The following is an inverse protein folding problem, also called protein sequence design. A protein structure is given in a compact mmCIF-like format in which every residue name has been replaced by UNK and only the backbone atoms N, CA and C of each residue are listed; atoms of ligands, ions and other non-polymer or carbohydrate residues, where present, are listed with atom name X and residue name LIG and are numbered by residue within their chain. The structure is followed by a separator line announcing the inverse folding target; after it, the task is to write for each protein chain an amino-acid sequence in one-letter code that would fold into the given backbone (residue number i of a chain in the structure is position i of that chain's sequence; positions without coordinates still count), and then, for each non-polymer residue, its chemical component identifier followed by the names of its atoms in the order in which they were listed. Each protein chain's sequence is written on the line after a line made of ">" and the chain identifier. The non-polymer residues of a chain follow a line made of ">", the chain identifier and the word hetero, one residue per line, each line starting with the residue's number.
data_IF_548558108126
#
_entry.id   IF_548558108126
#
_cell.length_a   1.000
_cell.length_b   1.000
_cell.length_c   1.000
_cell.angle_alpha   90.00
_cell.angle_beta   90.00
_cell.angle_gamma   90.00
#
_symmetry.space_group_name_H-M   'P 1'
#
loop_
_entity.id
_entity.type
_entity.pdbx_description
1 polymer ?
#
# COMPACT_ATOMS: atom_id res chain seq x y z
N UNK A 1 -43.79 -41.55 21.30
CA UNK A 1 -43.01 -41.02 22.49
C UNK A 1 -42.24 -40.10 21.38
N UNK A 2 -42.81 -38.53 20.93
CA UNK A 2 -41.82 -37.39 20.31
C UNK A 2 -40.67 -36.59 20.85
N UNK A 3 -39.79 -36.72 20.63
CA UNK A 3 -38.25 -36.15 20.85
C UNK A 3 -39.16 -34.61 21.74
N UNK A 4 -38.92 -33.87 22.80
CA UNK A 4 -39.09 -32.80 22.56
C UNK A 4 -37.83 -32.03 22.53
N UNK A 5 -38.11 -31.11 21.81
CA UNK A 5 -37.33 -29.99 20.76
C UNK A 5 -36.75 -29.24 22.59
N UNK A 6 -35.56 -29.68 22.77
CA UNK A 6 -34.85 -28.60 24.13
C UNK A 6 -34.45 -27.47 23.41
N UNK A 7 -35.39 -26.34 23.39
CA UNK A 7 -35.07 -25.27 23.37
C UNK A 7 -34.22 -24.58 23.87
N UNK A 8 -32.65 -24.48 23.72
CA UNK A 8 -31.64 -24.32 24.12
C UNK A 8 -31.22 -23.12 24.43
N UNK A 9 -31.76 -22.52 26.04
CA UNK A 9 -31.82 -21.11 26.17
C UNK A 9 -30.95 -20.24 25.04
N UNK A 10 -30.59 -19.19 24.68
CA UNK A 10 -29.84 -18.74 23.91
C UNK A 10 -28.16 -18.51 25.13
N UNK A 11 -27.28 -18.80 24.81
CA UNK A 11 -26.00 -19.02 25.87
C UNK A 11 -25.58 -17.30 26.14
N UNK A 12 -25.68 -16.52 26.90
CA UNK A 12 -25.47 -14.93 26.84
C UNK A 12 -24.04 -14.82 25.80
N UNK A 13 -22.65 -15.60 25.66
CA UNK A 13 -22.00 -15.37 24.51
C UNK A 13 -22.44 -15.47 23.37
N UNK A 14 -24.19 -16.24 22.98
CA UNK A 14 -24.17 -16.07 21.29
C UNK A 14 -23.97 -14.85 20.62
N UNK A 15 -24.41 -13.75 21.30
CA UNK A 15 -24.17 -12.39 20.69
C UNK A 15 -23.26 -11.66 20.55
N UNK A 16 -22.12 -11.35 22.04
CA UNK A 16 -21.00 -11.11 21.53
C UNK A 16 -19.93 -11.64 20.65
N UNK A 17 -20.03 -13.53 20.59
CA UNK A 17 -19.34 -13.97 19.45
C UNK A 17 -19.69 -13.95 17.68
N UNK A 18 -20.72 -13.58 17.93
CA UNK A 18 -21.07 -13.35 16.45
C UNK A 18 -20.74 -11.69 16.08
N UNK A 19 -21.00 -10.91 16.85
CA UNK A 19 -20.62 -8.99 17.04
C UNK A 19 -19.69 -9.20 16.38
N UNK A 20 -18.48 -10.12 17.16
CA UNK A 20 -16.86 -10.23 17.21
C UNK A 20 -16.38 -11.03 15.57
N UNK A 21 -16.95 -11.91 15.26
CA UNK A 21 -16.84 -12.28 13.98
C UNK A 21 -16.99 -11.22 12.88
N UNK A 22 -18.44 -10.65 12.78
CA UNK A 22 -18.75 -9.53 11.75
C UNK A 22 -17.93 -8.66 12.17
N UNK A 23 -17.55 -8.44 13.23
CA UNK A 23 -16.87 -6.90 13.39
C UNK A 23 -15.04 -6.88 12.48
N UNK A 24 -14.76 -8.55 12.80
CA UNK A 24 -13.25 -8.91 12.39
C UNK A 24 -14.00 -9.14 10.61
N UNK A 25 -14.75 -9.67 9.99
CA UNK A 25 -15.26 -9.32 8.57
C UNK A 25 -15.41 -8.35 7.89
N UNK A 26 -16.11 -7.34 8.83
CA UNK A 26 -16.37 -6.07 8.34
C UNK A 26 -15.00 -4.85 8.37
N UNK A 27 -13.79 -5.07 9.33
CA UNK A 27 -12.84 -4.33 9.19
C UNK A 27 -11.81 -4.97 8.56
N UNK A 28 -11.65 -6.11 7.84
CA UNK A 28 -10.98 -6.82 7.12
C UNK A 28 -11.72 -6.37 5.96
N UNK A 29 -13.04 -6.29 5.39
CA UNK A 29 -13.55 -6.02 3.88
C UNK A 29 -13.28 -4.54 3.75
N UNK A 30 -13.99 -3.71 4.58
CA UNK A 30 -12.93 -2.17 4.56
C UNK A 30 -11.87 -2.21 4.57
N UNK A 31 -10.59 -2.43 4.86
CA UNK A 31 -9.61 -1.75 4.51
C UNK A 31 -9.48 -2.79 2.99
N UNK A 32 -9.56 -3.49 2.87
CA UNK A 32 -9.16 -4.17 1.32
C UNK A 32 -9.93 -3.32 0.31
N UNK A 33 -11.61 -2.51 0.34
CA UNK A 33 -11.97 -1.96 -0.10
C UNK A 33 -11.72 -0.32 -0.34
N UNK A 34 -11.14 0.11 1.09
CA UNK A 34 -10.57 1.36 1.15
C UNK A 34 -9.50 1.16 0.41
N UNK A 35 -8.42 0.33 0.62
CA UNK A 35 -7.16 0.64 -0.47
C UNK A 35 -7.23 0.16 -1.68
N UNK A 36 -8.72 -0.73 -2.24
CA UNK A 36 -8.51 -0.97 -3.75
C UNK A 36 -9.75 0.51 -4.59
N UNK A 37 -10.00 1.26 -3.46
CA UNK A 37 -10.73 2.18 -4.15
C UNK A 37 -9.93 3.42 -4.37
N UNK A 38 -8.35 3.29 -3.72
CA UNK A 38 -7.35 4.91 -4.27
C UNK A 38 -7.07 4.14 -5.62
N UNK A 39 -6.98 3.19 -6.33
CA UNK A 39 -7.01 3.08 -7.76
C UNK A 39 -8.06 3.04 -8.47
N UNK A 40 -9.29 2.34 -8.18
CA UNK A 40 -10.30 2.16 -8.83
C UNK A 40 -10.94 4.01 -8.94
N UNK A 41 -10.70 4.50 -8.29
CA UNK A 41 -11.78 5.73 -8.48
C UNK A 41 -10.49 7.19 -9.27
N UNK A 42 -9.13 6.82 -9.41
CA UNK A 42 -8.54 7.11 -10.49
C UNK A 42 -8.90 6.96 -11.98
N UNK A 43 -8.91 5.77 -12.11
CA UNK A 43 -9.36 4.78 -13.08
C UNK A 43 -10.84 5.17 -13.28
N UNK A 44 -11.92 5.62 -12.97
CA UNK A 44 -12.79 5.97 -12.76
C UNK A 44 -13.39 7.62 -13.35
N UNK A 45 -12.22 8.32 -13.07
CA UNK A 45 -11.98 9.38 -12.68
C UNK A 45 -12.79 10.32 -11.99
N UNK A 46 -12.68 9.88 -10.24
CA UNK A 46 -13.77 9.87 -9.63
C UNK A 46 -12.92 10.81 -8.78
N UNK A 47 -11.74 10.81 -8.96
CA UNK A 47 -10.66 11.70 -7.76
C UNK A 47 -9.51 12.06 -8.66
N UNK A 48 -8.25 12.78 -8.91
CA UNK A 48 -6.92 12.67 -9.13
C UNK A 48 -6.13 11.74 -8.65
N UNK A 49 -5.15 11.65 -9.11
CA UNK A 49 -4.01 10.64 -8.55
C UNK A 49 -3.47 11.56 -6.85
N UNK A 50 -3.10 12.69 -6.70
CA UNK A 50 -2.78 13.01 -5.67
C UNK A 50 -3.53 12.71 -4.49
N UNK A 51 -4.68 12.46 -4.81
CA UNK A 51 -5.87 11.86 -3.82
C UNK A 51 -5.95 10.63 -3.71
N UNK A 52 -5.86 9.96 -4.82
CA UNK A 52 -5.57 8.16 -4.87
C UNK A 52 -4.31 7.97 -4.18
N UNK A 53 -3.31 8.13 -3.98
CA UNK A 53 -2.26 8.39 -3.12
C UNK A 53 -2.46 8.62 -2.19
N UNK A 54 -3.01 9.78 -1.21
CA UNK A 54 -3.65 10.06 0.07
C UNK A 54 -4.33 9.03 0.48
N UNK A 55 -5.31 8.51 0.15
CA UNK A 55 -5.65 7.55 0.36
C UNK A 55 -5.35 6.14 0.58
N UNK A 56 -4.16 5.75 -0.53
CA UNK A 56 -3.38 4.44 -0.12
C UNK A 56 -2.47 4.98 0.88
N UNK A 57 -2.07 6.13 1.27
CA UNK A 57 -1.19 5.85 2.47
C UNK A 57 -2.04 6.40 3.54
N UNK A 58 -3.66 6.55 3.88
CA UNK A 58 -4.40 6.41 4.70
C UNK A 58 -4.48 5.07 5.00
N UNK A 59 -4.83 4.35 3.78
CA UNK A 59 -5.03 2.57 4.04
C UNK A 59 -3.50 2.13 4.66
N UNK A 60 -2.53 2.07 4.23
CA UNK A 60 -1.08 1.65 4.48
C UNK A 60 -1.17 2.16 6.36
N UNK A 61 -1.10 3.50 6.61
CA UNK A 61 -0.90 3.75 8.38
C UNK A 61 -1.68 2.93 8.89
N UNK A 62 -3.26 2.46 8.63
CA UNK A 62 -3.75 1.75 8.97
C UNK A 62 -3.69 0.42 9.31
N UNK A 63 -3.53 0.01 8.29
CA UNK A 63 -3.36 -1.49 8.08
C UNK A 63 -2.56 -2.29 8.95
N UNK A 64 -1.97 -1.95 9.50
CA UNK A 64 -0.97 -2.85 10.83
C UNK A 64 -2.03 -2.95 11.96
N UNK A 65 -2.22 -1.99 12.11
CA UNK A 65 -3.30 -2.09 13.24
C UNK A 65 -4.69 -2.63 13.27
N UNK A 66 -5.19 -2.83 12.21
CA UNK A 66 -6.14 -2.95 11.75
C UNK A 66 -6.17 -4.65 11.81
N UNK A 67 -4.45 -5.25 10.83
CA UNK A 67 -4.48 -6.78 10.62
C UNK A 67 -3.97 -7.41 12.53
N UNK A 68 -3.75 -6.24 13.11
CA UNK A 68 -3.11 -7.01 14.88
C UNK A 68 -4.63 -6.85 15.34
N UNK A 69 -5.39 -6.13 15.19
CA UNK A 69 -6.80 -5.96 16.04
C UNK A 69 -7.88 -7.40 15.20
N UNK A 70 -7.55 -7.77 14.29
CA UNK A 70 -8.39 -8.41 13.56
C UNK A 70 -7.83 -9.99 13.92
N UNK A 71 -6.47 -10.06 14.04
CA UNK A 71 -5.70 -11.46 14.25
C UNK A 71 -5.99 -11.78 15.18
N UNK A 72 -5.66 -11.01 16.39
CA UNK A 72 -6.35 -11.15 17.86
C UNK A 72 -7.62 -11.47 18.35
N UNK A 73 -8.41 -10.64 17.70
CA UNK A 73 -9.91 -11.24 17.86
C UNK A 73 -10.59 -12.35 17.11
N UNK A 74 -10.11 -12.46 16.14
CA UNK A 74 -10.32 -13.47 15.53
C UNK A 74 -10.01 -14.92 15.79
N UNK A 75 -8.65 -15.01 16.46
CA UNK A 75 -8.17 -16.07 17.62
C UNK A 75 -8.93 -16.13 18.69
N UNK A 76 -9.37 -14.66 19.70
CA UNK A 76 -10.34 -15.16 20.25
C UNK A 76 -11.74 -15.35 19.87
N UNK A 77 -12.31 -15.14 18.87
CA UNK A 77 -13.35 -15.70 18.57
C UNK A 77 -13.36 -17.09 18.64
N UNK A 78 -12.65 -17.61 17.91
CA UNK A 78 -12.40 -18.84 17.20
C UNK A 78 -11.90 -19.85 18.28
N UNK A 79 -11.05 -19.58 19.07
CA UNK A 79 -10.79 -20.11 20.54
C UNK A 79 -12.74 -20.31 20.91
N UNK A 80 -12.71 -19.04 21.84
CA UNK A 80 -14.41 -18.85 22.06
C UNK A 80 -15.36 -20.09 21.63
N UNK A 81 -15.65 -19.81 20.82
CA UNK A 81 -16.83 -21.04 19.56
C UNK A 81 -16.38 -22.34 19.81
N UNK A 82 -15.19 -22.46 19.68
CA UNK A 82 -14.59 -24.14 19.77
C UNK A 82 -14.83 -24.89 21.84
N UNK A 83 -14.42 -23.79 22.40
CA UNK A 83 -14.27 -24.37 23.64
C UNK A 83 -16.01 -24.41 24.25
N UNK A 84 -16.35 -23.48 23.58
CA UNK A 84 -17.78 -23.67 24.66
C UNK A 84 -18.74 -24.35 23.47
N UNK A 85 -18.35 -25.10 22.35
CA UNK A 85 -18.63 -26.13 21.68
C UNK A 85 -19.91 -25.18 20.71
N UNK A 86 -20.16 -24.35 20.61
CA UNK A 86 -20.73 -23.67 20.03
C UNK A 86 -21.85 -23.58 18.29
N UNK A 87 -22.79 -23.87 18.37
CA UNK A 87 -23.79 -24.18 17.42
C UNK A 87 -22.71 -23.85 16.11
N UNK A 88 -23.29 -22.44 15.77
CA UNK A 88 -22.09 -21.73 14.65
C UNK A 88 -20.81 -21.54 14.97
N UNK A 89 -20.03 -22.30 15.36
CA UNK A 89 -18.88 -22.45 15.18
C UNK A 89 -18.17 -22.10 13.95
N UNK A 90 -18.52 -22.92 13.17
CA UNK A 90 -17.92 -22.85 11.83
C UNK A 90 -18.33 -21.59 11.04
N UNK A 91 -18.96 -21.32 11.37
CA UNK A 91 -19.24 -19.65 10.03
C UNK A 91 -18.66 -18.59 10.86
N UNK A 92 -18.79 -18.81 12.45
CA UNK A 92 -18.36 -17.63 12.95
C UNK A 92 -16.55 -17.67 12.64
N UNK A 93 -15.88 -19.26 12.82
CA UNK A 93 -14.14 -19.38 12.39
C UNK A 93 -14.30 -19.07 11.23
N UNK A 94 -15.02 -18.50 10.04
CA UNK A 94 -15.16 -18.91 8.08
C UNK A 94 -15.22 -17.07 8.33
N UNK A 95 -15.77 -16.34 9.04
CA UNK A 95 -16.20 -15.18 8.78
C UNK A 95 -14.72 -14.06 9.50
N UNK A 96 -14.89 -14.39 10.75
CA UNK A 96 -13.39 -14.23 11.53
C UNK A 96 -11.94 -13.97 10.51
N UNK A 97 -12.00 -15.87 10.45
CA UNK A 97 -10.77 -16.06 8.75
C UNK A 97 -10.70 -15.57 7.70
N UNK A 98 -11.80 -15.04 7.04
CA UNK A 98 -11.76 -14.37 5.83
C UNK A 98 -11.50 -12.81 6.47
N UNK A 99 -11.68 -12.35 7.42
CA UNK A 99 -11.55 -10.75 7.49
C UNK A 99 -10.48 -10.56 8.09
N UNK A 100 -9.78 -11.81 8.81
CA UNK A 100 -8.41 -11.43 9.01
C UNK A 100 -7.17 -11.61 7.81
N UNK A 101 -8.08 -12.75 7.09
CA UNK A 101 -7.05 -12.87 5.77
C UNK A 101 -6.85 -12.00 5.07
N UNK A 102 -7.72 -11.21 4.79
CA UNK A 102 -8.12 -9.47 4.04
C UNK A 102 -7.11 -8.36 4.70
N UNK A 103 -7.58 -8.55 5.78
CA UNK A 103 -6.53 -7.41 6.83
C UNK A 103 -5.23 -7.99 6.25
N UNK A 104 -4.79 -9.38 6.39
CA UNK A 104 -3.46 -9.36 6.37
C UNK A 104 -2.99 -9.14 5.02
N UNK A 105 -3.55 -9.04 3.85
CA UNK A 105 -3.35 -8.94 2.57
C UNK A 105 -3.22 -7.83 2.15
N UNK A 106 -3.60 -6.76 2.66
CA UNK A 106 -3.95 -5.34 3.05
C UNK A 106 -2.79 -4.56 3.94
N UNK A 107 -2.21 -5.27 4.67
CA UNK A 107 -0.94 -5.32 5.36
C UNK A 107 0.39 -5.89 4.77
N UNK A 108 0.41 -7.16 4.37
CA UNK A 108 1.56 -7.63 3.81
C UNK A 108 1.96 -7.39 2.35
N UNK A 109 0.74 -6.99 1.92
CA UNK A 109 1.05 -6.60 0.03
C UNK A 109 1.70 -5.44 0.13
N UNK A 110 1.72 -4.29 0.76
CA UNK A 110 2.14 -3.19 0.41
C UNK A 110 3.11 -2.91 1.68
N UNK A 111 3.41 -3.95 2.24
CA UNK A 111 5.21 -4.12 3.19
C UNK A 111 5.57 -4.51 3.03
N UNK A 112 5.48 -5.33 1.42
CA UNK A 112 6.21 -6.42 0.99
C UNK A 112 7.14 -5.55 -0.51
N UNK A 113 6.90 -3.88 -0.84
CA UNK A 113 7.76 -3.31 -1.61
C UNK A 113 8.30 -2.52 -1.12
N UNK A 114 8.17 -2.29 0.43
CA UNK A 114 9.09 -1.15 1.10
C UNK A 114 10.60 -1.66 1.10
N UNK A 115 11.36 -0.44 1.08
CA UNK A 115 12.88 -0.12 0.89
C UNK A 115 13.11 -0.99 1.83
N UNK A 116 14.26 -2.17 1.70
CA UNK A 116 15.18 -2.70 3.54
C UNK A 116 15.13 -1.15 3.81
N UNK A 117 15.27 -1.68 5.27
CA UNK A 117 15.29 -1.14 6.58
C UNK A 117 16.80 -0.51 6.54
N UNK A 118 17.70 0.48 6.85
CA UNK A 118 18.83 1.35 6.83
C UNK A 118 18.74 2.06 5.21
N UNK A 119 18.20 1.62 4.05
CA UNK A 119 18.49 2.22 2.50
C UNK A 119 17.87 3.71 2.56
N UNK A 120 18.64 4.54 2.82
CA UNK A 120 18.53 5.67 2.72
C UNK A 120 17.94 6.44 1.07
N UNK A 121 17.32 5.94 0.22
CA UNK A 121 17.33 6.85 -1.12
C UNK A 121 17.37 7.80 -1.32
N UNK A 122 18.37 8.56 -1.64
CA UNK A 122 17.86 9.92 -1.68
C UNK A 122 16.96 10.63 -2.62
N UNK A 123 16.66 12.09 -2.12
CA UNK A 123 15.34 12.07 -3.01
C UNK A 123 15.94 13.07 -4.28
N UNK A 124 16.23 12.25 -5.33
CA UNK A 124 16.43 12.38 -6.73
C UNK A 124 15.36 12.98 -7.35
N UNK A 125 14.72 14.29 -7.86
CA UNK A 125 14.12 14.22 -9.25
C UNK A 125 14.51 14.26 -10.82
N UNK A 126 15.78 13.98 -10.32
CA UNK A 126 16.72 14.46 -11.80
C UNK A 126 17.38 12.45 -12.09
N UNK A 127 16.73 12.14 -13.39
CA UNK A 127 17.77 10.69 -13.78
C UNK A 127 18.22 11.43 -15.07
N UNK A 128 19.74 11.15 -15.42
CA UNK A 128 20.37 11.33 -16.93
C UNK A 128 21.13 9.84 -16.68
N UNK A 129 20.96 9.50 -17.72
CA UNK A 129 22.12 8.57 -18.33
C UNK A 129 23.72 9.30 -18.63
N UNK A 130 23.55 10.69 -18.57
CA UNK A 130 24.96 11.35 -18.82
C UNK A 130 25.20 12.24 -17.88
N UNK A 131 26.07 11.72 -16.77
CA UNK A 131 25.99 12.53 -15.43
C UNK A 131 27.06 13.51 -15.61
N UNK A 132 27.55 13.55 -16.59
CA UNK A 132 29.26 14.59 -16.92
C UNK A 132 28.45 16.04 -17.44
N UNK A 133 27.91 15.31 -18.72
CA UNK A 133 27.27 16.88 -19.00
C UNK A 133 25.92 16.16 -19.14
N UNK A 134 25.01 16.53 -17.77
CA UNK A 134 23.47 16.22 -18.07
C UNK A 134 22.53 17.45 -18.75
N UNK A 135 21.30 16.94 -19.29
CA UNK A 135 20.80 17.42 -20.70
C UNK A 135 20.15 18.75 -19.65
N UNK A 136 20.34 19.83 -20.30
CA UNK A 136 19.40 21.10 -20.16
C UNK A 136 17.86 21.01 -21.36
N UNK A 137 17.19 21.84 -20.06
CA UNK A 137 15.73 22.15 -20.42
C UNK A 137 15.48 23.36 -20.70
N UNK A 138 15.28 23.72 -22.15
CA UNK A 138 14.67 25.40 -22.75
C UNK A 138 13.71 25.49 -23.24
N UNK A 139 13.15 24.10 -23.74
CA UNK A 139 11.61 24.57 -24.81
C UNK A 139 10.66 24.80 -23.31
N UNK A 140 10.71 23.54 -22.45
CA UNK A 140 9.58 23.72 -21.14
C UNK A 140 9.49 24.55 -20.35
N UNK A 141 11.06 25.44 -20.15
CA UNK A 141 10.64 25.95 -19.15
C UNK A 141 10.00 26.95 -18.89
N UNK A 142 9.47 27.92 -19.95
CA UNK A 142 8.16 28.65 -19.80
C UNK A 142 7.11 28.08 -19.52
N UNK A 143 6.67 26.72 -19.77
CA UNK A 143 5.29 26.02 -19.43
C UNK A 143 5.23 25.80 -17.78
N UNK A 144 6.13 25.50 -17.12
CA UNK A 144 6.48 25.08 -15.73
C UNK A 144 5.84 26.32 -15.01
N UNK A 145 5.53 25.66 -13.73
CA UNK A 145 4.91 26.46 -12.85
C UNK A 145 5.82 27.07 -11.54
N UNK A 146 5.50 27.57 -10.72
CA UNK A 146 6.22 27.82 -9.90
C UNK A 146 6.35 26.89 -9.13
N UNK A 147 5.57 26.01 -8.44
CA UNK A 147 5.81 25.14 -7.78
C UNK A 147 5.99 23.86 -8.29
N UNK A 148 6.64 23.91 -9.77
CA UNK A 148 7.59 22.59 -10.29
C UNK A 148 9.39 22.67 -9.67
N UNK A 149 9.69 21.56 -9.41
CA UNK A 149 10.95 20.99 -9.13
C UNK A 149 11.90 21.45 -9.38
N UNK A 150 13.41 21.71 -8.90
CA UNK A 150 14.67 22.71 -9.77
C UNK A 150 14.28 22.48 -11.11
N UNK A 151 14.85 22.57 -12.13
CA UNK A 151 15.32 22.15 -13.01
C UNK A 151 17.68 21.80 -13.24
N UNK A 152 17.88 22.37 -12.53
CA UNK A 152 19.36 22.18 -12.20
C UNK A 152 19.55 20.84 -11.85
N UNK A 153 20.33 19.93 -12.61
CA UNK A 153 20.72 18.60 -12.04
C UNK A 153 21.57 18.56 -10.52
N UNK A 154 20.88 17.55 -10.07
CA UNK A 154 21.20 18.12 -8.65
C UNK A 154 20.68 18.82 -7.68
N UNK A 155 19.65 19.28 -7.97
CA UNK A 155 18.69 20.76 -7.51
C UNK A 155 18.03 20.37 -6.72
N UNK A 156 18.05 18.91 -5.74
CA UNK A 156 16.98 18.60 -4.80
C UNK A 156 17.89 19.13 -3.52
N UNK A 157 17.41 19.57 -2.58
CA UNK A 157 17.70 20.19 -0.97
C UNK A 157 18.95 19.85 -0.56
N UNK A 158 19.22 18.43 -0.49
CA UNK A 158 20.11 17.84 0.09
C UNK A 158 21.27 16.99 -0.93
N UNK A 159 21.29 16.70 -2.00
CA UNK A 159 21.89 16.15 -2.97
C UNK A 159 22.84 17.46 -3.87
N UNK A 160 24.01 17.12 -3.69
CA UNK A 160 25.09 18.07 -5.02
C UNK A 160 25.11 17.14 -6.01
N UNK A 161 25.17 17.97 -7.30
CA UNK A 161 25.28 17.50 -9.00
C UNK A 161 26.86 16.48 -8.43
N UNK A 162 27.42 16.46 -7.72
CA UNK A 162 28.64 15.74 -8.06
C UNK A 162 28.22 14.54 -7.16
N UNK A 163 27.70 15.04 -6.23
CA UNK A 163 27.07 13.59 -5.01
C UNK A 163 26.16 12.65 -6.17
N UNK A 164 25.52 13.52 -6.81
CA UNK A 164 24.19 12.56 -7.32
C UNK A 164 25.22 11.60 -8.88
N UNK A 165 26.09 12.36 -9.20
CA UNK A 165 26.61 11.65 -10.08
C UNK A 165 27.27 10.52 -9.79
N UNK A 166 28.04 10.98 -8.30
CA UNK A 166 28.77 9.29 -8.08
C UNK A 166 27.47 8.40 -7.44
N UNK A 167 26.40 8.68 -6.94
CA UNK A 167 25.30 7.85 -6.32
C UNK A 167 25.40 6.81 -7.90
N UNK A 168 24.73 7.77 -8.93
CA UNK A 168 24.49 7.39 -10.10
C UNK A 168 25.57 6.45 -10.56
N UNK A 169 26.75 6.60 -10.87
CA UNK A 169 27.69 5.67 -11.09
C UNK A 169 28.19 4.10 -10.25
N UNK A 170 27.84 4.57 -9.03
CA UNK A 170 27.74 3.56 -7.82
C UNK A 170 26.66 2.24 -8.16
N UNK A 171 25.55 3.16 -8.45
CA UNK A 171 23.88 2.17 -8.47
C UNK A 171 24.14 1.55 -9.37
N UNK A 172 24.26 2.14 -10.96
CA UNK A 172 24.48 1.74 -11.85
C UNK A 172 25.76 1.70 -13.02
N UNK A 173 26.55 1.09 -12.37
CA UNK A 173 28.06 0.94 -13.25
C UNK A 173 28.07 0.65 -14.70
N UNK A 174 27.23 0.06 -15.39
CA UNK A 174 26.71 0.09 -16.82
C UNK A 174 25.97 0.86 -17.70
N UNK A 175 25.55 2.46 -16.64
CA UNK A 175 24.94 3.18 -17.35
C UNK A 175 25.84 4.14 -18.49
N UNK A 176 25.91 3.29 -19.52
CA UNK A 176 26.50 4.35 -20.18
C UNK A 176 25.79 5.52 -21.34
N UNK A 177 25.97 7.19 -21.78
CA UNK A 177 25.41 7.69 -22.63
C UNK A 177 25.55 7.08 -24.16
N UNK A 178 24.05 7.15 -24.51
CA UNK A 178 23.83 6.94 -26.17
C UNK A 178 24.43 8.16 -27.04
N UNK A 179 25.63 8.04 -27.90
CA UNK A 179 25.66 8.82 -28.52
C UNK A 179 25.15 8.33 -29.96
N UNK A 180 24.32 9.53 -30.28
CA UNK A 180 23.68 9.37 -31.64
C UNK A 180 24.68 10.39 -32.93
N UNK A 181 25.01 10.11 -34.01
CA UNK A 181 25.63 10.60 -34.90
C UNK A 181 24.56 11.21 -36.00
N UNK A 182 23.55 11.08 -35.60
CA UNK A 182 22.05 11.21 -36.80
C UNK A 182 21.89 12.64 -36.12
N UNK A 183 20.81 13.42 -37.13
CA UNK A 183 20.51 14.83 -36.27
C UNK A 183 19.02 14.24 -35.72
N UNK A 184 18.95 15.07 -34.27
CA UNK A 184 17.84 15.02 -33.68
C UNK A 184 15.88 14.61 -33.99
N UNK A 185 16.07 15.31 -35.61
CA UNK A 185 14.92 14.81 -36.17
C UNK A 185 15.10 13.40 -36.23
N UNK A 186 16.01 12.81 -36.92
CA UNK A 186 16.10 11.50 -37.60
C UNK A 186 16.08 10.43 -36.68
N UNK A 187 15.84 10.32 -35.47
CA UNK A 187 16.05 9.40 -34.37
C UNK A 187 14.52 9.49 -33.65
N UNK A 188 13.36 10.08 -34.18
CA UNK A 188 12.11 10.04 -33.37
C UNK A 188 11.37 9.63 -34.60
#
# INVERSE_FOLDING_TARGET
>A
MSPVAQSSLPNKLDIPLRLSALLVLFAGVSLGLFTLSSAAGIWVGAWDFRTGLGILRMANTAAPYLFWSCLALGIATGLFALLMAHQDRGRLIIYAGIGTAIAALGYAVPESFRPPEGVNYPMIHDITTNTDYPPQFVDILPLRGTESNSVLYGGAENVTAEELAALTKEAYPDLIPRVYDERHADVY
#
